data_IF_069317183532
#
_entry.id   IF_069317183532
#
_cell.length_a   1.000
_cell.length_b   1.000
_cell.length_c   1.000
_cell.angle_alpha   90.00
_cell.angle_beta   90.00
_cell.angle_gamma   90.00
#
_symmetry.space_group_name_H-M   'P 1'
#
loop_
_entity.id
_entity.type
_entity.pdbx_description
1 polymer ?
#
# COMPACT_ATOMS: atom_id res chain seq x y z
N UNK A 1 -3.05 36.97 13.86
CA UNK A 1 -3.36 35.63 14.11
C UNK A 1 -4.41 35.35 12.91
N UNK A 2 -3.74 34.44 12.00
CA UNK A 2 -4.64 33.90 11.10
C UNK A 2 -5.09 32.71 11.20
N UNK A 3 -6.53 32.19 11.72
CA UNK A 3 -6.64 30.95 11.61
C UNK A 3 -7.19 30.29 10.82
N UNK A 4 -6.56 29.33 10.29
CA UNK A 4 -6.46 28.33 9.10
C UNK A 4 -8.08 27.53 9.19
N UNK A 5 -8.54 27.85 7.72
CA UNK A 5 -10.15 26.73 7.83
C UNK A 5 -10.07 25.68 8.12
N UNK A 6 -11.12 24.96 8.75
CA UNK A 6 -10.96 23.49 8.85
C UNK A 6 -10.55 22.88 7.96
N UNK A 7 -9.81 21.80 8.66
CA UNK A 7 -9.07 20.63 7.44
C UNK A 7 -10.04 19.48 7.08
N UNK A 8 -10.40 19.33 6.00
CA UNK A 8 -11.16 18.70 5.21
C UNK A 8 -10.45 17.43 5.98
N UNK A 9 -10.14 17.14 6.97
CA UNK A 9 -9.64 15.58 7.22
C UNK A 9 -10.52 14.94 8.35
N UNK A 10 -12.13 14.93 7.95
CA UNK A 10 -12.68 13.88 8.35
C UNK A 10 -11.92 12.74 8.63
N UNK A 11 -11.89 12.61 10.09
CA UNK A 11 -11.43 11.60 11.28
C UNK A 11 -12.22 10.40 11.03
N UNK A 12 -12.15 9.47 10.09
CA UNK A 12 -13.04 8.75 10.31
C UNK A 12 -12.87 7.48 11.12
N UNK A 13 -14.29 7.19 11.59
CA UNK A 13 -14.14 6.13 12.37
C UNK A 13 -14.13 5.02 12.02
N UNK A 14 -13.42 3.95 12.49
CA UNK A 14 -13.66 3.06 12.20
C UNK A 14 -14.23 2.01 11.60
N UNK A 15 -14.42 1.68 10.45
CA UNK A 15 -15.77 0.78 10.34
C UNK A 15 -16.23 -0.17 10.75
N UNK A 16 -17.01 -0.22 11.86
CA UNK A 16 -17.18 -0.80 12.90
C UNK A 16 -18.57 -1.50 12.29
N UNK A 17 -18.41 -2.54 11.27
CA UNK A 17 -19.30 -2.88 10.08
C UNK A 17 -20.15 -3.43 11.35
N UNK A 18 -21.54 -3.46 11.10
CA UNK A 18 -22.32 -3.72 11.76
C UNK A 18 -23.24 -4.83 10.33
N UNK A 19 -23.89 -5.80 10.93
CA UNK A 19 -24.66 -6.68 10.17
C UNK A 19 -26.41 -6.23 9.90
N UNK A 20 -26.82 -6.99 9.12
CA UNK A 20 -28.32 -6.17 8.60
C UNK A 20 -29.32 -5.90 10.37
N UNK A 21 -28.94 -6.24 11.41
CA UNK A 21 -29.31 -6.05 13.12
C UNK A 21 -28.92 -5.52 13.56
N UNK A 22 -27.71 -4.54 13.11
CA UNK A 22 -26.82 -3.72 13.77
C UNK A 22 -25.84 -4.26 14.74
N UNK A 23 -25.55 -5.79 14.94
CA UNK A 23 -24.66 -6.19 15.27
C UNK A 23 -22.67 -6.28 14.59
N UNK A 24 -21.82 -6.26 15.46
CA UNK A 24 -20.09 -6.38 15.08
C UNK A 24 -20.06 -7.46 13.79
N UNK A 25 -19.64 -7.16 12.47
CA UNK A 25 -19.49 -8.53 12.14
C UNK A 25 -17.90 -8.77 12.01
N UNK A 26 -17.68 -9.68 12.78
CA UNK A 26 -16.28 -10.30 13.34
C UNK A 26 -15.45 -10.00 11.74
N UNK A 27 -14.09 -9.42 11.81
CA UNK A 27 -13.22 -9.41 11.02
C UNK A 27 -12.67 -10.90 10.47
N UNK A 28 -12.87 -10.70 9.48
CA UNK A 28 -12.60 -12.47 8.37
C UNK A 28 -10.94 -12.06 8.13
N UNK A 29 -10.08 -12.18 8.43
CA UNK A 29 -9.29 -12.35 7.39
C UNK A 29 -8.64 -13.21 6.80
N UNK A 30 -8.48 -13.70 5.75
CA UNK A 30 -7.81 -14.74 4.28
C UNK A 30 -6.98 -14.47 3.75
N UNK A 31 -6.21 -15.18 3.04
CA UNK A 31 -5.27 -15.60 2.41
C UNK A 31 -5.59 -15.41 1.25
N UNK A 32 -5.50 -14.57 -0.03
CA UNK A 32 -6.06 -14.00 -1.26
C UNK A 32 -4.89 -14.62 -2.44
N UNK A 33 -5.39 -15.57 -2.84
CA UNK A 33 -4.62 -15.90 -4.49
C UNK A 33 -4.51 -15.11 -5.42
N UNK A 34 -3.15 -14.68 -5.84
CA UNK A 34 -3.46 -13.49 -6.77
C UNK A 34 -4.39 -13.69 -8.06
N UNK A 35 -4.58 -14.86 -8.74
CA UNK A 35 -5.68 -14.65 -9.53
C UNK A 35 -7.10 -14.65 -8.93
N UNK A 36 -7.83 -14.71 -7.79
CA UNK A 36 -8.75 -14.53 -6.55
C UNK A 36 -8.72 -13.34 -6.52
N UNK A 37 -7.64 -12.55 -5.98
CA UNK A 37 -7.38 -11.06 -6.06
C UNK A 37 -7.71 -10.29 -7.56
N UNK A 38 -7.23 -10.60 -8.52
CA UNK A 38 -7.31 -10.24 -9.78
C UNK A 38 -8.25 -10.29 -10.37
N UNK A 39 -9.46 -11.14 -10.09
CA UNK A 39 -10.80 -11.41 -10.27
C UNK A 39 -11.56 -10.52 -10.00
N UNK A 40 -11.89 -10.20 -8.44
CA UNK A 40 -11.73 -9.28 -7.31
C UNK A 40 -12.00 -7.77 -8.55
N UNK A 41 -10.59 -7.59 -8.19
CA UNK A 41 -10.28 -6.55 -8.80
C UNK A 41 -10.87 -5.78 -10.41
N UNK A 42 -10.86 -6.91 -11.31
CA UNK A 42 -11.59 -7.23 -12.09
C UNK A 42 -13.00 -6.89 -12.28
N UNK A 43 -13.84 -7.06 -11.00
CA UNK A 43 -15.06 -6.97 -10.48
C UNK A 43 -15.40 -5.82 -9.65
N UNK A 44 -14.74 -5.30 -9.11
CA UNK A 44 -15.33 -3.91 -8.13
C UNK A 44 -14.80 -2.83 -10.10
N UNK A 45 -13.60 -2.55 -10.64
CA UNK A 45 -13.32 -1.96 -12.29
C UNK A 45 -14.62 -1.83 -12.93
N UNK A 46 -15.48 -3.06 -13.17
CA UNK A 46 -16.49 -2.84 -14.14
C UNK A 46 -17.70 -2.42 -12.97
N UNK A 47 -17.70 -2.87 -11.70
CA UNK A 47 -18.91 -2.16 -10.97
C UNK A 47 -19.28 -0.53 -11.29
N UNK A 48 -17.71 -0.12 -10.68
CA UNK A 48 -17.29 1.06 -10.62
C UNK A 48 -18.19 1.67 -12.15
N UNK A 49 -17.09 1.33 -13.09
CA UNK A 49 -17.24 1.58 -14.76
C UNK A 49 -18.95 1.94 -15.39
N UNK A 50 -19.83 0.71 -14.57
CA UNK A 50 -20.96 0.44 -15.11
C UNK A 50 -21.90 1.73 -14.35
N UNK A 51 -21.07 2.52 -13.36
CA UNK A 51 -21.22 3.58 -13.29
C UNK A 51 -21.52 4.99 -13.44
N UNK A 52 -20.37 4.93 -14.61
CA UNK A 52 -19.48 6.02 -15.44
C UNK A 52 -19.01 6.57 -14.48
N UNK A 53 -17.89 6.40 -13.48
CA UNK A 53 -17.34 6.55 -12.74
C UNK A 53 -15.67 6.10 -13.20
N UNK A 54 -14.56 6.55 -12.46
CA UNK A 54 -13.28 6.35 -12.72
C UNK A 54 -12.60 6.74 -11.45
N UNK A 55 -11.87 5.72 -10.81
CA UNK A 55 -11.20 5.82 -9.16
C UNK A 55 -9.53 5.22 -9.58
N UNK A 56 -9.16 6.39 -9.00
CA UNK A 56 -7.34 6.39 -9.07
C UNK A 56 -7.18 6.12 -7.39
N UNK A 57 -6.32 4.78 -7.00
CA UNK A 57 -5.67 4.95 -5.75
C UNK A 57 -4.12 4.28 -5.99
N UNK A 58 -3.75 4.19 -4.59
CA UNK A 58 -2.57 3.83 -4.40
C UNK A 58 -2.17 2.70 -3.61
N UNK A 59 -1.79 1.77 -3.80
CA UNK A 59 -1.77 0.10 -2.90
C UNK A 59 -0.26 0.71 -2.50
N UNK A 60 0.24 -0.29 -1.49
CA UNK A 60 0.83 -0.26 -0.20
C UNK A 60 0.77 -1.89 -0.23
N UNK A 61 2.21 -2.48 0.17
CA UNK A 61 2.52 -4.09 1.19
C UNK A 61 1.92 -4.74 -0.14
N UNK A 62 0.99 -5.67 0.35
CA UNK A 62 0.79 -7.49 0.04
C UNK A 62 0.41 -7.04 -0.95
N UNK A 63 -0.67 -6.50 -1.52
CA UNK A 63 -1.02 -6.26 -2.75
C UNK A 63 0.15 -6.09 -3.78
N UNK A 64 0.72 -5.03 -4.22
CA UNK A 64 1.79 -4.82 -5.07
C UNK A 64 3.01 -5.51 -5.00
N UNK A 65 2.96 -6.71 -4.18
CA UNK A 65 3.92 -7.93 -3.66
C UNK A 65 3.33 -9.09 -4.93
N UNK A 66 2.18 -8.93 -4.65
CA UNK A 66 1.26 -10.48 -4.93
C UNK A 66 0.91 -9.80 -6.44
N UNK A 67 0.05 -9.01 -6.92
CA UNK A 67 0.13 -8.44 -8.52
C UNK A 67 1.05 -8.07 -9.27
N UNK A 68 2.23 -7.26 -8.70
CA UNK A 68 2.92 -6.67 -9.65
C UNK A 68 4.43 -7.56 -9.52
N UNK A 69 4.95 -7.31 -8.32
CA UNK A 69 6.33 -7.50 -7.98
C UNK A 69 6.37 -9.21 -8.11
N UNK A 70 5.49 -9.91 -8.32
CA UNK A 70 5.06 -11.63 -7.83
C UNK A 70 5.88 -11.42 -7.05
N UNK A 71 6.46 -11.57 -5.85
CA UNK A 71 7.47 -11.69 -5.20
C UNK A 71 6.85 -12.52 -4.03
N UNK A 72 5.67 -12.82 -3.81
CA UNK A 72 4.19 -13.91 -2.59
C UNK A 72 2.99 -14.22 -3.79
N UNK A 73 2.90 -15.33 -3.31
CA UNK A 73 1.93 -15.90 -3.68
C UNK A 73 0.26 -15.17 -3.54
N UNK A 74 0.27 -15.36 -2.17
CA UNK A 74 -1.02 -14.29 -1.70
C UNK A 74 -0.96 -13.41 -0.79
N UNK A 75 -1.89 -12.50 -0.65
CA UNK A 75 -2.21 -11.21 0.42
C UNK A 75 -3.25 -11.04 1.29
N UNK A 76 -2.83 -10.73 2.69
CA UNK A 76 -4.44 -11.18 3.24
C UNK A 76 -5.79 -9.68 2.68
N UNK A 77 -4.87 -8.46 1.81
CA UNK A 77 -5.79 -7.60 1.67
C UNK A 77 -5.32 -6.58 0.57
N UNK A 78 -6.02 -5.58 0.02
CA UNK A 78 -5.30 -4.74 -0.89
C UNK A 78 -5.65 -3.36 0.46
N UNK A 79 -4.21 -2.84 0.84
CA UNK A 79 -4.03 -1.47 1.36
C UNK A 79 -3.71 -0.32 0.59
N UNK A 80 -4.86 0.04 0.70
CA UNK A 80 -5.13 1.65 -0.40
C UNK A 80 -5.17 2.73 0.24
N UNK A 81 -4.79 4.23 -0.44
CA UNK A 81 -4.90 5.58 -0.38
C UNK A 81 -4.70 6.00 -1.53
N UNK A 82 -5.49 7.49 -1.65
CA UNK A 82 -5.41 8.48 -2.26
C UNK A 82 -5.81 10.29 -2.32
N UNK A 83 -5.19 10.94 -2.28
CA UNK A 83 -5.79 12.67 -2.23
C UNK A 83 -6.68 12.87 -2.83
N UNK A 84 -6.95 12.02 -4.16
CA UNK A 84 -7.84 12.84 -5.22
C UNK A 84 -8.91 11.98 -4.82
N UNK A 85 -9.24 10.53 -3.92
CA UNK A 85 -10.24 10.30 -3.39
C UNK A 85 -11.59 10.58 -2.94
N UNK A 86 -12.11 11.53 -3.39
CA UNK A 86 -13.39 11.78 -2.97
C UNK A 86 -14.34 11.13 -1.88
N UNK A 87 -15.03 11.77 -0.54
CA UNK A 87 -16.31 10.45 -0.34
C UNK A 87 -17.64 9.36 -0.73
N UNK A 88 -17.75 10.66 -1.90
CA UNK A 88 -18.53 9.53 -2.88
C UNK A 88 -17.53 8.72 -3.68
N UNK A 89 -16.30 8.66 -3.73
CA UNK A 89 -15.68 7.67 -4.65
C UNK A 89 -15.27 6.38 -3.68
N UNK A 90 -15.31 6.99 -2.24
CA UNK A 90 -14.66 5.97 -1.09
C UNK A 90 -16.21 4.99 -0.90
N UNK A 91 -17.81 5.81 -0.74
CA UNK A 91 -18.62 5.18 -0.54
C UNK A 91 -18.80 3.90 -1.57
N UNK A 92 -18.69 4.69 -3.07
CA UNK A 92 -18.89 3.70 -4.03
C UNK A 92 -18.08 2.21 -3.82
N UNK A 93 -16.64 2.50 -3.92
CA UNK A 93 -15.72 1.49 -3.52
C UNK A 93 -15.41 0.57 -3.12
N UNK A 94 -16.50 1.09 -1.31
CA UNK A 94 -16.75 -0.18 -0.74
C UNK A 94 -18.16 -0.63 -0.76
N UNK A 95 -19.05 -0.14 -1.86
CA UNK A 95 -20.34 -0.98 -2.38
C UNK A 95 -19.53 -1.82 -3.51
N UNK A 96 -18.58 -1.66 -4.12
CA UNK A 96 -17.86 -2.57 -5.37
C UNK A 96 -17.38 -3.65 -4.61
N UNK A 97 -16.81 -3.67 -3.55
CA UNK A 97 -15.54 -4.21 -2.69
C UNK A 97 -16.82 -5.23 -2.13
N UNK A 98 -17.57 -5.06 -1.45
CA UNK A 98 -18.75 -5.66 -0.47
C UNK A 98 -19.40 -6.78 -2.12
N UNK A 99 -19.84 -6.02 -3.48
CA UNK A 99 -20.52 -6.84 -3.97
C UNK A 99 -19.41 -8.21 -4.66
N UNK A 100 -18.26 -7.22 -4.58
CA UNK A 100 -17.33 -8.53 -4.95
C UNK A 100 -17.04 -9.80 -4.27
N UNK A 101 -17.26 -9.24 -3.11
CA UNK A 101 -17.13 -10.37 -1.54
C UNK A 101 -18.42 -11.34 -1.72
N UNK A 102 -19.38 -10.84 -1.83
CA UNK A 102 -20.85 -11.90 -2.32
C UNK A 102 -20.13 -13.02 -3.62
N UNK A 103 -19.31 -13.02 -4.39
CA UNK A 103 -19.31 -13.53 -5.63
C UNK A 103 -17.97 -14.49 -5.30
N UNK A 104 -16.95 -13.75 -4.94
CA UNK A 104 -15.41 -14.49 -4.51
C UNK A 104 -15.44 -14.58 -2.93
N UNK A 105 -15.42 -16.05 -3.00
CA UNK A 105 -15.39 -16.60 -1.33
C UNK A 105 -14.29 -16.40 -0.37
N UNK A 106 -12.80 -16.10 -1.86
CA UNK A 106 -11.60 -16.32 -1.48
C UNK A 106 -11.29 -14.88 -0.45
N UNK A 107 -12.29 -14.10 -0.34
CA UNK A 107 -12.37 -12.50 0.01
C UNK A 107 -12.33 -12.22 1.80
N UNK A 108 -11.91 -11.68 2.18
CA UNK A 108 -11.63 -11.27 3.90
C UNK A 108 -12.64 -10.14 3.89
N UNK A 109 -12.90 -10.28 4.79
CA UNK A 109 -14.35 -8.63 5.13
C UNK A 109 -14.08 -7.62 5.05
N UNK A 110 -12.52 -7.24 4.74
CA UNK A 110 -11.83 -6.30 4.00
C UNK A 110 -10.93 -5.88 3.37
N UNK A 111 -10.86 -7.05 2.52
CA UNK A 111 -10.26 -7.34 1.42
C UNK A 111 -9.68 -6.24 0.67
N UNK A 112 -10.08 -5.00 0.31
CA UNK A 112 -9.88 -3.94 -0.28
C UNK A 112 -9.98 -2.34 0.62
N UNK A 113 -8.73 -2.73 1.72
CA UNK A 113 -9.06 -1.46 2.70
C UNK A 113 -8.60 -0.03 2.63
N UNK A 114 -9.56 0.83 2.44
CA UNK A 114 -9.37 2.20 2.71
C UNK A 114 -9.06 2.36 3.87
N UNK A 115 -8.00 2.19 5.51
CA UNK A 115 -7.90 2.30 6.57
C UNK A 115 -6.81 2.68 6.89
N UNK A 116 -5.50 2.72 5.34
CA UNK A 116 -4.34 3.03 5.61
C UNK A 116 -4.06 4.47 5.81
N UNK A 117 -5.25 4.91 5.23
CA UNK A 117 -5.11 6.69 5.04
C UNK A 117 -5.01 7.28 6.14
N UNK A 118 -5.62 6.78 7.64
CA UNK A 118 -6.12 7.11 8.55
C UNK A 118 -4.50 7.52 9.37
N UNK A 119 -3.85 6.94 9.07
CA UNK A 119 -2.30 6.66 9.42
C UNK A 119 -1.15 7.89 8.98
N UNK A 120 -1.71 8.49 8.31
CA UNK A 120 -1.25 9.35 7.16
C UNK A 120 -1.34 10.73 7.72
N UNK A 121 -0.35 11.89 7.82
CA UNK A 121 -0.66 13.04 7.51
C UNK A 121 -1.39 13.44 6.21
N UNK A 122 -1.97 14.69 5.78
CA UNK A 122 -2.43 15.08 4.84
C UNK A 122 -1.52 15.25 3.86
N UNK A 123 -0.43 16.12 4.12
CA UNK A 123 0.61 16.77 3.33
C UNK A 123 0.93 15.60 2.77
N UNK A 124 1.55 14.43 3.66
CA UNK A 124 2.63 13.51 2.82
C UNK A 124 1.69 12.77 2.29
N UNK A 125 -0.17 12.40 2.77
CA UNK A 125 -1.08 11.58 2.02
C UNK A 125 -1.18 12.22 0.61
N UNK A 126 -0.95 13.46 0.02
CA UNK A 126 -0.88 14.06 -1.12
C UNK A 126 0.30 14.08 -1.88
N UNK A 127 1.78 14.35 -1.17
CA UNK A 127 2.77 14.23 -1.76
C UNK A 127 3.34 12.29 -2.18
N UNK A 128 2.61 11.50 -2.03
CA UNK A 128 2.63 9.90 -1.94
C UNK A 128 2.07 9.78 -2.93
N UNK A 129 0.69 10.61 -3.05
CA UNK A 129 -0.15 10.21 -4.12
C UNK A 129 0.42 10.83 -5.54
N UNK A 130 0.90 11.97 -5.46
CA UNK A 130 1.77 12.45 -6.72
C UNK A 130 2.64 11.95 -7.17
N UNK A 131 3.76 11.63 -6.10
CA UNK A 131 4.72 10.61 -6.41
C UNK A 131 4.45 9.11 -7.19
N UNK A 132 3.60 8.18 -6.86
CA UNK A 132 2.79 7.63 -7.33
C UNK A 132 2.44 7.70 -8.50
N UNK A 133 2.08 8.63 -8.86
CA UNK A 133 1.35 8.66 -10.06
C UNK A 133 2.11 9.47 -11.20
N UNK A 134 3.40 9.53 -10.65
CA UNK A 134 4.85 10.13 -11.02
C UNK A 134 5.63 8.90 -11.57
N UNK A 135 5.74 8.10 -10.71
CA UNK A 135 6.36 6.71 -11.00
C UNK A 135 5.71 6.22 -12.11
N UNK A 136 4.37 6.00 -11.43
CA UNK A 136 3.58 5.54 -12.88
C UNK A 136 3.56 3.81 -12.94
N UNK A 137 4.07 3.56 -11.87
CA UNK A 137 3.95 1.65 -11.65
C UNK A 137 2.29 1.18 -11.37
N UNK A 138 1.81 0.84 -12.65
CA UNK A 138 0.38 0.40 -12.27
C UNK A 138 0.36 -0.96 -12.11
N UNK A 139 0.18 -1.05 -10.73
CA UNK A 139 -0.18 -2.22 -10.14
C UNK A 139 -1.68 -2.92 -10.84
N UNK A 140 -3.07 -2.28 -11.09
CA UNK A 140 -3.71 -3.31 -11.72
C UNK A 140 -4.61 -1.75 -12.65
N UNK A 141 -4.85 -2.05 -13.78
CA UNK A 141 -5.25 -1.07 -14.67
C UNK A 141 -6.58 -1.76 -15.29
N UNK A 142 -7.67 -1.84 -15.53
CA UNK A 142 -9.05 -1.53 -16.36
C UNK A 142 -9.70 -0.22 -15.90
N UNK A 143 -10.99 -0.04 -17.08
CA UNK A 143 -12.34 1.03 -16.90
C UNK A 143 -12.55 1.07 -15.68
N UNK A 144 -12.85 1.83 -14.90
CA UNK A 144 -13.17 2.27 -13.60
C UNK A 144 -12.36 2.35 -12.61
N UNK A 145 -10.71 1.58 -12.45
CA UNK A 145 -10.37 1.38 -11.07
C UNK A 145 -8.97 1.40 -12.22
N UNK A 146 -7.91 2.22 -11.04
CA UNK A 146 -6.82 2.22 -11.93
C UNK A 146 -6.11 1.96 -10.15
N UNK A 147 -4.83 1.28 -10.08
CA UNK A 147 -4.35 0.87 -8.67
C UNK A 147 -2.44 1.34 -9.06
N UNK A 148 -2.06 2.25 -8.67
CA UNK A 148 -0.80 2.37 -8.61
C UNK A 148 -0.12 1.90 -7.61
N UNK A 149 1.30 1.13 -7.55
CA UNK A 149 2.17 0.89 -6.65
C UNK A 149 2.43 2.26 -5.57
N UNK A 150 2.40 2.40 -4.39
CA UNK A 150 3.49 3.18 -3.84
C UNK A 150 4.55 3.75 -3.95
N UNK A 151 4.99 4.75 -3.67
CA UNK A 151 6.74 5.67 -4.44
C UNK A 151 7.75 4.26 -3.49
N UNK A 152 8.59 3.40 -4.23
CA UNK A 152 9.39 2.63 -4.03
C UNK A 152 10.62 3.04 -2.41
N UNK A 153 10.71 3.77 -2.28
CA UNK A 153 11.47 4.67 -1.40
C UNK A 153 10.47 4.60 -0.37
N UNK A 154 9.15 4.78 -0.26
CA UNK A 154 8.17 4.85 1.08
C UNK A 154 7.89 3.58 1.34
N UNK A 155 7.67 2.55 0.32
CA UNK A 155 7.31 1.30 0.94
C UNK A 155 8.58 0.76 1.55
N UNK A 156 9.56 1.14 1.21
CA UNK A 156 11.26 0.60 1.70
C UNK A 156 11.07 0.89 3.09
N UNK A 157 10.76 2.57 3.18
CA UNK A 157 11.12 2.87 4.54
C UNK A 157 10.28 2.29 5.26
N UNK A 158 8.61 2.43 5.10
CA UNK A 158 8.11 1.60 6.03
C UNK A 158 8.75 -0.18 6.22
N UNK A 159 8.77 -0.74 5.36
CA UNK A 159 8.87 -1.84 5.95
C UNK A 159 10.44 -1.88 6.70
N UNK A 160 11.26 -1.01 6.79
CA UNK A 160 12.47 -0.77 7.53
C UNK A 160 12.37 -0.32 9.00
N UNK A 161 11.34 0.51 9.03
CA UNK A 161 10.85 1.16 10.31
C UNK A 161 9.92 -0.28 10.78
N UNK A 162 8.99 -0.87 10.49
CA UNK A 162 8.47 -2.33 10.96
C UNK A 162 9.57 -3.26 11.63
N UNK A 163 10.61 -3.27 10.84
CA UNK A 163 11.96 -4.49 11.52
C UNK A 163 12.27 -3.60 12.63
N UNK A 164 12.44 -2.40 12.63
CA UNK A 164 13.23 -1.52 14.12
C UNK A 164 12.32 -1.65 15.14
N UNK A 165 10.82 -0.83 15.02
CA UNK A 165 9.96 -0.86 15.84
C UNK A 165 9.53 -2.06 16.64
N UNK A 166 10.24 -3.52 15.48
CA UNK A 166 9.38 -4.92 16.40
C UNK A 166 8.00 -4.94 16.30
N UNK A 167 8.20 -6.33 17.79
CA UNK A 167 6.62 -6.52 18.05
C UNK A 167 5.79 -7.40 17.03
N UNK A 168 4.49 -7.67 17.35
CA UNK A 168 3.30 -8.35 16.45
C UNK A 168 3.20 -8.13 15.40
N UNK A 169 3.99 -7.16 15.20
CA UNK A 169 3.03 -6.51 13.36
C UNK A 169 4.50 -6.98 12.66
N UNK A 170 5.58 -7.03 13.05
CA UNK A 170 6.76 -7.71 12.17
C UNK A 170 6.29 -8.98 11.37
N UNK A 171 6.84 -8.90 10.27
CA UNK A 171 6.26 -10.47 9.30
C UNK A 171 7.93 -10.98 8.95
N UNK A 172 7.70 -12.38 8.86
CA UNK A 172 8.86 -13.10 8.27
C UNK A 172 9.07 -12.73 6.97
N UNK A 173 8.22 -12.35 5.88
CA UNK A 173 8.97 -12.04 4.90
C UNK A 173 9.36 -9.64 4.78
N UNK A 174 9.85 -9.24 5.61
CA UNK A 174 9.65 -7.84 5.56
C UNK A 174 11.29 -7.67 5.24
N UNK A 175 11.93 -8.28 5.52
CA UNK A 175 13.35 -7.92 4.97
C UNK A 175 13.56 -8.18 3.53
N UNK A 176 12.61 -9.43 2.63
CA UNK A 176 12.94 -9.56 1.87
C UNK A 176 11.85 -8.54 1.13
N UNK A 177 10.55 -8.04 1.29
CA UNK A 177 9.87 -7.10 0.52
C UNK A 177 10.51 -5.60 0.55
N UNK A 178 11.14 -5.46 2.04
CA UNK A 178 12.09 -4.11 1.56
C UNK A 178 13.42 -4.46 0.90
N UNK A 179 14.23 -5.40 0.59
CA UNK A 179 15.12 -5.72 -0.25
C UNK A 179 14.39 -5.71 -2.09
N UNK A 180 13.58 -5.83 -1.97
CA UNK A 180 12.47 -6.20 -3.68
C UNK A 180 11.86 -4.49 -3.95
N UNK A 181 11.68 -3.56 -2.77
CA UNK A 181 11.39 -2.19 -3.12
C UNK A 181 12.58 -1.70 -3.17
N UNK A 182 13.52 -1.65 -2.95
CA UNK A 182 15.35 -0.83 -2.77
C UNK A 182 15.65 -1.31 -4.22
N UNK A 183 15.87 -2.56 -4.37
CA UNK A 183 15.68 -2.96 -5.39
C UNK A 183 15.09 -2.39 -6.82
N UNK A 184 14.20 -2.38 -6.97
CA UNK A 184 12.82 -1.12 -7.55
C UNK A 184 13.55 0.07 -7.90
N UNK A 185 13.68 0.62 -6.95
CA UNK A 185 14.03 1.78 -6.74
C UNK A 185 15.27 1.87 -7.60
N UNK A 186 16.65 1.08 -7.00
CA UNK A 186 17.57 1.47 -7.97
C UNK A 186 17.80 1.12 -9.31
N UNK A 187 16.82 0.06 -9.69
CA UNK A 187 16.46 -0.56 -11.07
C UNK A 187 16.17 0.93 -11.84
N UNK A 188 15.37 1.61 -11.10
CA UNK A 188 14.24 3.06 -12.01
C UNK A 188 15.14 4.33 -11.71
N UNK A 189 16.49 4.03 -11.04
CA UNK A 189 17.23 5.73 -10.61
C UNK A 189 18.86 5.26 -10.92
N UNK A 190 18.89 4.45 -12.52
CA UNK A 190 20.18 4.65 -12.90
C UNK A 190 21.13 3.03 -12.37
N UNK A 191 20.25 2.35 -11.63
CA UNK A 191 21.61 1.02 -11.53
C UNK A 191 22.13 1.23 -10.35
N UNK A 192 22.07 2.40 -9.04
CA UNK A 192 23.07 2.67 -8.46
C UNK A 192 23.26 2.46 -7.29
N UNK A 193 23.95 2.22 -6.18
CA UNK A 193 23.84 2.01 -4.54
C UNK A 193 23.35 3.49 -4.40
N UNK A 194 21.95 3.63 -3.58
CA UNK A 194 21.97 4.22 -3.14
C UNK A 194 22.77 4.90 -1.48
N UNK A 195 22.91 6.14 -1.69
CA UNK A 195 23.66 6.80 -0.22
C UNK A 195 23.18 6.50 0.94
N UNK A 196 23.29 5.91 2.09
CA UNK A 196 22.82 5.45 3.68
C UNK A 196 21.89 7.21 3.66
N UNK A 197 22.70 8.23 3.90
CA UNK A 197 22.42 9.61 3.88
C UNK A 197 20.75 9.67 2.89
N UNK A 198 20.58 9.23 1.51
CA UNK A 198 19.24 9.35 1.16
C UNK A 198 18.49 8.55 1.61
N UNK A 199 18.52 7.40 1.71
CA UNK A 199 17.43 6.48 2.94
C UNK A 199 16.85 6.90 4.40
N UNK A 200 18.17 7.16 4.96
CA UNK A 200 17.81 8.00 6.44
C UNK A 200 17.32 9.50 5.93
N UNK A 201 17.31 10.19 4.88
CA UNK A 201 16.40 11.18 4.99
C UNK A 201 14.51 10.97 4.20
N UNK A 202 14.79 9.86 3.51
CA UNK A 202 13.30 9.55 3.49
C UNK A 202 12.95 9.09 4.70
N UNK A 203 13.03 8.22 5.44
CA UNK A 203 12.91 7.83 6.97
C UNK A 203 12.41 8.77 7.82
N UNK A 204 13.32 9.94 7.61
CA UNK A 204 12.74 11.38 8.33
C UNK A 204 11.37 12.05 7.47
N UNK A 205 11.36 11.99 6.16
CA UNK A 205 10.41 12.45 4.96
C UNK A 205 8.98 11.85 5.58
N UNK A 206 8.91 10.67 5.89
CA UNK A 206 8.18 9.64 6.25
C UNK A 206 7.33 9.56 7.61
N UNK A 207 8.41 10.14 8.50
CA UNK A 207 8.13 9.75 9.69
C UNK A 207 8.01 8.17 10.56
N UNK A 208 9.39 7.79 9.64
CA UNK A 208 9.58 6.37 9.60
C UNK A 208 10.56 5.89 10.67
N UNK A 209 11.11 5.12 11.16
CA UNK A 209 12.80 4.66 11.78
C UNK A 209 13.67 4.06 10.66
N UNK A 210 14.13 4.27 10.81
CA UNK A 210 15.77 3.78 10.32
C UNK A 210 16.80 4.22 10.63
N UNK A 211 18.14 3.15 10.37
CA UNK A 211 19.60 3.40 11.04
C UNK A 211 20.58 2.81 10.21
N UNK A 212 22.05 3.79 10.10
CA UNK A 212 22.86 3.08 9.33
C UNK A 212 23.46 1.92 9.47
N UNK A 213 22.80 1.41 10.60
CA UNK A 213 23.28 -0.04 11.04
C UNK A 213 22.38 -1.13 10.29
N UNK A 214 20.98 -1.17 10.47
CA UNK A 214 20.60 -2.23 10.24
C UNK A 214 20.40 -2.43 8.15
N UNK A 215 20.42 -1.03 7.79
CA UNK A 215 20.35 -0.61 5.96
C UNK A 215 22.03 -1.31 5.53
N UNK A 216 23.33 -0.56 6.61
CA UNK A 216 24.73 -1.66 6.06
C UNK A 216 25.01 -2.78 6.34
N UNK A 217 24.11 -4.13 7.34
CA UNK A 217 23.93 -4.93 7.88
C UNK A 217 22.88 -5.85 7.13
N UNK A 218 21.74 -5.98 7.92
CA UNK A 218 20.62 -6.73 6.99
C UNK A 218 20.29 -6.33 5.69
N UNK A 219 19.98 -5.21 5.51
CA UNK A 219 19.68 -4.55 4.18
C UNK A 219 20.70 -5.56 3.63
N UNK A 220 21.64 -5.07 3.28
CA UNK A 220 23.03 -5.05 2.11
C UNK A 220 23.46 -6.35 2.40
N UNK A 221 23.08 -7.44 3.33
CA UNK A 221 23.50 -8.63 3.31
C UNK A 221 22.58 -9.55 2.61
N UNK A 222 20.98 -8.93 2.98
CA UNK A 222 20.12 -9.64 2.36
C UNK A 222 20.67 -9.33 0.46
N UNK A 223 20.51 -8.48 0.42
CA UNK A 223 20.31 -7.39 -1.01
C UNK A 223 21.66 -8.12 -1.57
N UNK A 224 22.53 -8.22 -1.17
CA UNK A 224 24.02 -9.06 -1.31
C UNK A 224 24.06 -10.85 -2.11
N UNK A 225 23.00 -11.75 -1.00
CA UNK A 225 22.39 -12.50 -1.62
C UNK A 225 21.87 -12.86 -2.42
N UNK A 226 20.88 -11.58 -3.21
CA UNK A 226 20.09 -12.02 -4.01
C UNK A 226 20.05 -11.22 -5.18
N UNK A 227 21.10 -10.36 -5.41
CA UNK A 227 21.65 -9.47 -6.84
C UNK A 227 23.23 -9.12 -6.81
N UNK A 228 23.67 -9.60 -5.60
CA UNK A 228 25.39 -9.54 -5.92
C UNK A 228 26.17 -8.48 -5.77
N UNK A 229 25.11 -7.08 -5.39
CA UNK A 229 26.08 -5.89 -4.53
C UNK A 229 25.31 -5.44 -3.44
N UNK A 230 25.83 -3.74 -3.02
CA UNK A 230 25.15 -3.45 -2.29
C UNK A 230 24.21 -2.43 -2.64
N UNK A 231 23.19 -2.57 -1.89
CA UNK A 231 22.01 -1.75 -1.85
C UNK A 231 22.69 0.00 -1.60
N UNK A 232 23.28 0.04 -0.37
CA UNK A 232 23.33 0.84 0.30
C UNK A 232 24.98 1.09 0.19
N UNK A 233 25.67 2.75 -0.20
CA UNK A 233 27.12 3.07 0.48
C UNK A 233 27.09 4.04 1.36
#
# INVERSE_FOLDING_TARGET
MTIGAPQDVMIHVPRNRVDRYGAPIQPITRDIERNVLLAALQHVAGYISQRGQSIAVVAVGGAVNTLYLQSRTTTHDVDIFGSTFTNQARVLLDEAMQDARRHYQGLGTDWLNTETQMWMPGPLHQRLTEAAERQNVRVFEQPGLVIYAAPWAYAFSAKVSRILTGGDQVRPYDLDDAVTYIHEYIRTHGNRPVPVATALDWARQFHHESTENILRTRVNQAYRRRYGSNAFV
#
